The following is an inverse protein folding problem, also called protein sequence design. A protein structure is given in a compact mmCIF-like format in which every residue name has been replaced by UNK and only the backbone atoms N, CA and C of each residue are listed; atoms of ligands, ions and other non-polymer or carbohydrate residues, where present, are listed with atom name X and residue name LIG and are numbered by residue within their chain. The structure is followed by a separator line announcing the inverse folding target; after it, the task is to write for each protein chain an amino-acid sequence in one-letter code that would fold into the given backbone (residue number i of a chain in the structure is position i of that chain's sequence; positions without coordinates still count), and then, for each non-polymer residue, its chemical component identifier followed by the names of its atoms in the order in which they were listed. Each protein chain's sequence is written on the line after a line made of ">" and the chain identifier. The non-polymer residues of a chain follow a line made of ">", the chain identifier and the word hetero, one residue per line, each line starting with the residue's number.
data_IF_886056092549
#
_entry.id   IF_886056092549
#
_cell.length_a   1.000
_cell.length_b   1.000
_cell.length_c   1.000
_cell.angle_alpha   90.00
_cell.angle_beta   90.00
_cell.angle_gamma   90.00
#
_symmetry.space_group_name_H-M   'P 1'
#
loop_
_entity.id
_entity.type
_entity.pdbx_description
1 polymer ?
#
# COMPACT_ATOMS: atom_id res chain seq x y z
N UNK A 1 6.22 -2.09 -12.43
CA UNK A 1 6.68 -1.31 -11.53
C UNK A 1 6.38 0.35 -12.24
N UNK A 2 5.89 1.08 -11.24
CA UNK A 2 4.77 2.13 -11.81
C UNK A 2 5.71 3.34 -12.95
N UNK A 3 5.77 3.58 -14.02
CA UNK A 3 6.16 4.26 -14.59
C UNK A 3 5.21 5.24 -15.37
N UNK A 4 4.56 6.03 -14.66
CA UNK A 4 3.95 7.44 -15.47
C UNK A 4 5.07 8.44 -15.72
N UNK A 5 5.27 9.06 -17.44
CA UNK A 5 5.98 9.85 -17.41
C UNK A 5 4.95 11.52 -17.22
N UNK A 6 3.74 11.33 -17.10
CA UNK A 6 3.07 12.89 -16.05
C UNK A 6 2.29 12.44 -15.46
N UNK A 7 1.41 13.24 -14.64
CA UNK A 7 0.18 13.00 -13.21
C UNK A 7 -0.93 11.89 -14.12
N UNK A 8 -0.89 10.33 -13.46
CA UNK A 8 -2.04 9.80 -13.88
C UNK A 8 -3.16 10.48 -13.96
N UNK A 9 -4.34 9.75 -14.62
CA UNK A 9 -5.91 9.89 -15.03
C UNK A 9 -6.07 9.08 -14.04
N UNK A 10 -7.69 9.44 -13.54
CA UNK A 10 -8.35 8.41 -12.46
C UNK A 10 -8.56 7.00 -12.79
N UNK A 11 -8.87 7.21 -14.07
CA UNK A 11 -9.09 5.65 -14.85
C UNK A 11 -7.34 5.00 -14.23
N UNK A 12 -6.47 5.29 -15.05
CA UNK A 12 -5.22 4.97 -14.75
C UNK A 12 -4.65 4.24 -13.89
N UNK A 13 -5.41 5.19 -12.65
CA UNK A 13 -5.04 4.81 -11.11
C UNK A 13 -5.73 3.03 -10.86
N UNK A 14 -7.04 3.72 -10.96
CA UNK A 14 -7.99 2.63 -10.67
C UNK A 14 -7.67 1.51 -11.49
N UNK A 15 -7.21 1.39 -12.84
CA UNK A 15 -6.52 0.13 -13.45
C UNK A 15 -5.33 -0.30 -12.75
N UNK A 16 -4.73 0.19 -12.56
CA UNK A 16 -2.93 -0.02 -11.90
C UNK A 16 -4.00 -0.69 -10.14
N UNK A 17 -4.56 -0.15 -9.66
CA UNK A 17 -5.41 -0.49 -8.41
C UNK A 17 -5.76 -2.33 -8.36
N UNK A 18 -6.36 -2.24 -9.67
CA UNK A 18 -6.89 -3.87 -9.76
C UNK A 18 -5.77 -4.56 -10.24
N UNK A 19 -4.93 -4.35 -11.31
CA UNK A 19 -3.91 -4.97 -11.66
C UNK A 19 -3.07 -5.75 -10.09
N UNK A 20 -2.66 -4.71 -9.68
CA UNK A 20 -1.68 -4.92 -7.93
C UNK A 20 -2.65 -5.73 -7.06
N UNK A 21 -4.27 -5.49 -6.72
CA UNK A 21 -4.85 -6.19 -6.42
C UNK A 21 -5.04 -7.97 -6.69
N UNK A 22 -5.17 -8.17 -8.01
CA UNK A 22 -5.05 -9.48 -8.61
C UNK A 22 -3.66 -9.88 -8.62
N UNK A 23 -2.44 -9.16 -8.19
CA UNK A 23 -1.20 -9.72 -8.15
C UNK A 23 -1.70 -10.15 -6.82
N UNK A 24 -1.56 -8.93 -5.57
CA UNK A 24 -1.53 -9.18 -4.30
C UNK A 24 -2.28 -10.87 -4.00
N UNK A 25 -3.66 -11.11 -4.72
CA UNK A 25 -4.26 -12.60 -4.59
C UNK A 25 -3.35 -13.92 -4.92
N UNK A 26 -2.34 -13.09 -6.18
CA UNK A 26 -2.36 -14.48 -6.63
C UNK A 26 -0.62 -15.00 -6.05
N UNK A 27 0.11 -13.84 -4.93
CA UNK A 27 0.82 -14.14 -3.98
C UNK A 27 0.25 -14.49 -2.77
N UNK A 28 -0.65 -14.30 -2.54
CA UNK A 28 -1.42 -14.76 -0.79
C UNK A 28 -1.35 -16.18 -1.67
N UNK A 29 -2.37 -16.86 -2.36
CA UNK A 29 -2.43 -18.10 -2.53
C UNK A 29 -1.51 -18.74 -2.61
N UNK A 30 -0.16 -18.16 -3.63
CA UNK A 30 0.92 -18.63 -3.43
C UNK A 30 1.77 -19.17 -2.14
N UNK A 31 1.52 -18.17 -1.25
CA UNK A 31 2.08 -17.66 0.00
C UNK A 31 1.45 -18.74 1.23
N UNK A 32 0.35 -19.45 0.98
CA UNK A 32 -0.40 -20.80 1.60
C UNK A 32 -0.15 -21.65 1.14
N UNK A 33 0.63 -21.78 -0.18
CA UNK A 33 1.20 -22.99 -0.60
C UNK A 33 2.48 -22.94 0.04
N UNK A 34 2.85 -22.21 0.12
CA UNK A 34 4.32 -22.83 0.61
C UNK A 34 4.34 -22.93 2.07
N UNK A 35 3.69 -22.26 3.06
CA UNK A 35 3.02 -22.94 3.93
C UNK A 35 3.19 -24.03 4.40
N UNK A 36 2.21 -24.34 3.63
CA UNK A 36 1.36 -25.97 3.76
C UNK A 36 2.54 -27.02 3.71
N UNK A 37 3.18 -26.67 2.31
CA UNK A 37 4.80 -27.69 1.89
C UNK A 37 5.51 -27.18 3.22
N UNK A 38 5.80 -26.31 3.89
CA UNK A 38 6.48 -25.97 4.56
C UNK A 38 5.89 -27.33 6.12
N UNK A 39 4.63 -27.19 6.64
CA UNK A 39 3.91 -27.90 7.73
C UNK A 39 4.53 -29.01 7.21
N UNK A 40 3.95 -29.73 6.17
CA UNK A 40 4.28 -31.03 5.54
C UNK A 40 5.45 -31.45 5.67
N UNK A 41 6.50 -30.80 5.12
CA UNK A 41 7.77 -31.10 5.39
C UNK A 41 8.32 -30.90 6.97
N UNK A 42 8.31 -30.25 7.45
CA UNK A 42 7.83 -29.88 8.99
C UNK A 42 7.68 -31.39 9.91
N UNK A 43 6.33 -31.91 9.71
CA UNK A 43 5.74 -33.26 10.12
C UNK A 43 6.50 -34.30 9.71
N UNK A 44 7.08 -34.20 8.62
CA UNK A 44 8.00 -35.30 8.16
C UNK A 44 9.52 -35.70 8.76
N UNK A 45 9.54 -34.75 9.97
CA UNK A 45 11.27 -34.53 10.73
C UNK A 45 11.66 -35.27 11.49
N UNK A 46 9.82 -35.99 12.22
CA UNK A 46 10.31 -36.69 13.20
C UNK A 46 11.13 -38.14 13.21
N UNK A 47 11.13 -38.45 11.68
CA UNK A 47 12.06 -40.01 11.80
C UNK A 47 13.48 -39.41 11.43
N UNK A 48 14.33 -39.73 12.69
CA UNK A 48 15.86 -39.29 12.80
C UNK A 48 16.85 -39.68 11.91
N UNK A 49 16.20 -40.84 10.66
CA UNK A 49 17.49 -40.43 8.98
C UNK A 49 16.84 -39.71 8.21
N UNK A 50 16.73 -38.71 7.87
CA UNK A 50 16.89 -37.41 6.75
C UNK A 50 16.93 -36.90 6.53
N UNK A 51 18.61 -36.37 6.73
CA UNK A 51 19.39 -36.08 5.42
C UNK A 51 19.09 -34.54 5.04
N UNK A 52 20.24 -34.12 4.61
CA UNK A 52 20.65 -32.47 4.12
C UNK A 52 20.26 -32.04 3.60
N UNK A 53 19.39 -33.04 2.21
CA UNK A 53 18.58 -32.72 0.92
C UNK A 53 17.18 -32.16 1.56
N UNK A 54 16.15 -32.68 3.18
CA UNK A 54 15.42 -32.11 3.47
C UNK A 54 15.53 -30.66 4.27
N UNK A 55 16.65 -30.38 4.66
CA UNK A 55 17.14 -28.99 4.88
C UNK A 55 17.07 -28.11 4.73
N UNK A 56 17.87 -28.26 3.28
CA UNK A 56 18.09 -27.54 1.74
C UNK A 56 16.87 -27.49 1.60
N UNK A 57 16.09 -28.44 1.39
CA UNK A 57 14.92 -27.97 0.47
C UNK A 57 13.54 -26.79 1.54
N UNK A 58 13.54 -27.44 2.75
CA UNK A 58 13.01 -26.35 3.98
C UNK A 58 13.81 -24.54 3.41
N UNK A 59 15.05 -24.50 3.83
CA UNK A 59 15.56 -23.43 3.92
C UNK A 59 15.11 -23.15 2.50
N UNK A 60 14.77 -22.99 1.12
CA UNK A 60 14.85 -22.71 0.07
C UNK A 60 13.39 -22.34 -0.20
N UNK A 61 11.93 -23.20 0.78
CA UNK A 61 10.91 -22.64 0.82
C UNK A 61 11.03 -21.60 1.81
N UNK A 62 11.57 -21.59 3.02
CA UNK A 62 11.39 -20.17 3.89
C UNK A 62 12.44 -19.02 3.27
N UNK A 63 13.01 -18.80 2.18
CA UNK A 63 13.91 -18.14 1.40
C UNK A 63 12.56 -17.66 0.53
N UNK A 64 12.03 -18.50 -0.21
CA UNK A 64 10.60 -18.39 -0.71
C UNK A 64 9.58 -17.89 -0.06
N UNK A 65 9.25 -18.13 1.29
CA UNK A 65 8.34 -17.60 2.00
C UNK A 65 8.36 -16.01 2.34
N UNK A 66 10.27 -15.21 2.81
CA UNK A 66 10.21 -14.13 2.81
C UNK A 66 10.69 -13.30 1.97
N UNK A 67 10.76 -14.04 0.37
CA UNK A 67 10.69 -13.11 -0.33
C UNK A 67 9.08 -12.86 -1.22
N UNK A 68 8.32 -13.76 -1.04
CA UNK A 68 6.80 -13.40 -0.83
C UNK A 68 6.18 -12.46 0.08
N UNK A 69 6.94 -12.59 1.42
CA UNK A 69 6.46 -11.58 1.79
C UNK A 69 6.95 -10.22 1.66
N UNK A 70 7.71 -9.86 1.24
CA UNK A 70 8.40 -8.60 0.83
C UNK A 70 8.28 -8.14 -0.29
N UNK A 71 7.81 -8.63 -1.18
CA UNK A 71 6.94 -8.41 -2.59
C UNK A 71 5.41 -7.99 -2.31
N UNK A 72 4.65 -8.87 -1.03
CA UNK A 72 3.49 -8.49 -0.62
C UNK A 72 3.64 -6.96 0.01
N UNK A 73 4.12 -6.78 0.98
CA UNK A 73 4.60 -5.54 1.53
C UNK A 73 4.88 -4.56 0.54
N UNK A 74 5.39 -4.55 -0.82
CA UNK A 74 5.88 -3.34 -2.11
C UNK A 74 4.11 -3.38 -2.64
N UNK A 75 3.19 -4.47 -2.68
CA UNK A 75 2.25 -4.03 -3.32
C UNK A 75 1.23 -3.05 -2.54
N UNK A 76 1.44 -3.51 -1.46
CA UNK A 76 0.48 -3.01 -0.12
C UNK A 76 1.10 -1.30 0.13
N UNK A 77 2.56 -1.02 -0.24
CA UNK A 77 2.75 0.59 -0.29
C UNK A 77 2.28 0.58 -1.54
N UNK A 78 2.76 0.59 -2.63
CA UNK A 78 2.23 0.59 -3.59
C UNK A 78 0.66 1.18 -3.92
N UNK A 79 -0.05 0.00 -3.37
CA UNK A 79 -1.92 0.40 -3.25
C UNK A 79 -2.11 1.76 -2.50
N UNK A 80 -1.39 2.09 -1.37
CA UNK A 80 -1.62 3.06 -0.71
C UNK A 80 -1.12 4.44 -0.84
N UNK A 81 0.00 4.41 -1.68
CA UNK A 81 0.79 5.38 -2.86
C UNK A 81 -0.64 5.62 -3.58
N UNK A 82 -1.13 4.88 -4.15
CA UNK A 82 -2.36 4.66 -5.15
C UNK A 82 -3.32 5.60 -4.85
N UNK A 83 -3.80 5.64 -3.59
CA UNK A 83 -4.78 5.80 -2.77
C UNK A 83 -4.78 6.98 -2.12
N UNK A 84 -3.83 7.66 -1.82
CA UNK A 84 -3.57 8.85 -1.80
C UNK A 84 -3.49 9.66 -2.91
N UNK A 85 -3.02 9.06 -3.76
CA UNK A 85 -2.61 10.15 -5.36
C UNK A 85 -4.36 10.01 -5.71
N UNK A 86 -4.86 9.30 -5.80
CA UNK A 86 -6.57 8.95 -6.16
C UNK A 86 -7.13 10.13 -5.16
N UNK A 87 -6.97 10.20 -4.07
CA UNK A 87 -7.68 11.16 -2.91
C UNK A 87 -7.08 12.55 -3.61
N UNK A 88 -5.73 12.83 -3.58
CA UNK A 88 -5.62 14.03 -4.05
C UNK A 88 -6.10 15.04 -5.41
N UNK A 89 -6.09 13.95 -6.69
CA UNK A 89 -6.88 14.24 -7.74
C UNK A 89 -8.09 14.07 -7.60
N UNK A 90 -8.42 13.38 -6.84
CA UNK A 90 -10.41 13.61 -6.45
C UNK A 90 -11.05 14.85 -5.98
N UNK A 91 -9.98 15.22 -4.80
CA UNK A 91 -10.17 16.05 -3.98
C UNK A 91 -10.09 17.95 -4.46
N UNK A 92 -8.79 17.83 -5.02
CA UNK A 92 -8.46 19.18 -5.74
C UNK A 92 -8.43 20.49 -4.80
N UNK A 93 -7.48 20.35 -3.77
CA UNK A 93 -7.98 21.23 -2.77
C UNK A 93 -7.20 22.45 -3.44
N UNK A 94 -5.99 22.10 -4.23
CA UNK A 94 -5.56 23.36 -4.88
C UNK A 94 -6.41 23.78 -5.98
N UNK A 95 -7.34 23.53 -6.37
CA UNK A 95 -8.45 23.75 -7.69
C UNK A 95 -7.43 24.60 -8.72
N UNK A 96 -7.61 25.54 -9.37
CA UNK A 96 -6.98 26.38 -10.09
C UNK A 96 -5.21 26.48 -9.86
N UNK A 97 -4.99 26.08 -8.84
CA UNK A 97 -3.21 26.33 -8.62
C UNK A 97 -3.06 24.59 -8.93
N UNK A 98 -3.48 23.49 -8.87
CA UNK A 98 -3.54 22.40 -9.28
C UNK A 98 -1.78 22.31 -10.31
N UNK A 99 -2.31 23.78 -11.44
CA UNK A 99 -1.03 23.57 -12.35
C UNK A 99 -0.05 24.10 -12.22
N UNK A 100 0.03 24.91 -11.52
CA UNK A 100 0.71 25.39 -10.40
C UNK A 100 1.87 23.98 -9.92
N UNK A 101 1.88 23.08 -9.35
CA UNK A 101 2.23 21.96 -8.43
C UNK A 101 2.45 21.33 -9.32
N UNK A 102 1.81 20.43 -10.60
CA UNK A 102 2.51 19.91 -11.82
C UNK A 102 3.09 20.40 -12.27
N UNK A 103 3.87 21.87 -12.61
CA UNK A 103 4.23 22.05 -13.26
C UNK A 103 5.77 22.44 -12.68
N UNK A 104 6.21 21.65 -10.92
CA UNK A 104 7.28 22.10 -10.34
C UNK A 104 7.71 20.78 -9.83
N UNK A 105 6.40 20.12 -9.81
CA UNK A 105 6.62 18.17 -8.70
C UNK A 105 6.28 17.34 -9.63
N UNK A 106 7.11 16.15 -10.30
CA UNK A 106 6.79 15.32 -11.29
C UNK A 106 6.26 14.38 -10.27
N UNK A 107 5.39 13.54 -10.96
CA UNK A 107 4.67 12.63 -10.06
C UNK A 107 5.47 11.13 -9.64
N UNK A 108 6.36 11.41 -10.30
CA UNK A 108 7.52 10.57 -9.00
C UNK A 108 8.07 11.17 -7.78
N UNK A 109 8.20 12.70 -7.59
CA UNK A 109 8.35 13.70 -6.91
C UNK A 109 7.17 13.30 -5.50
N UNK A 110 5.88 13.56 -6.33
CA UNK A 110 4.86 13.42 -5.49
C UNK A 110 4.69 11.91 -5.00
N UNK A 111 4.91 10.79 -5.31
CA UNK A 111 5.13 9.48 -4.69
C UNK A 111 6.32 9.49 -3.55
N UNK A 112 7.57 9.82 -3.46
CA UNK A 112 8.05 10.28 -2.69
C UNK A 112 7.68 10.98 -1.53
N UNK A 113 7.34 12.56 -1.68
CA UNK A 113 6.35 12.70 -0.65
C UNK A 113 5.01 12.34 -0.21
N UNK A 114 4.37 11.46 -0.80
CA UNK A 114 3.61 10.76 -0.12
C UNK A 114 4.01 9.55 1.20
N UNK A 115 5.38 8.96 0.64
CA UNK A 115 5.70 8.11 1.59
C UNK A 115 6.66 9.08 2.63
N UNK A 116 7.52 9.81 2.23
CA UNK A 116 8.36 10.42 3.39
C UNK A 116 7.23 10.89 4.44
N UNK A 117 6.33 11.80 4.06
CA UNK A 117 5.01 11.77 5.11
C UNK A 117 4.00 11.00 5.61
N UNK A 118 4.90 9.76 5.69
CA UNK A 118 3.93 8.73 5.66
C UNK A 118 2.28 8.51 5.63
N UNK A 119 1.96 9.05 4.46
CA UNK A 119 0.93 8.95 3.91
C UNK A 119 -0.07 10.29 5.03
N UNK A 120 0.25 10.92 5.40
CA UNK A 120 -0.46 11.73 6.25
C UNK A 120 -0.74 13.00 5.04
N UNK A 121 -1.87 12.68 4.94
CA UNK A 121 -2.50 13.72 3.40
C UNK A 121 -2.33 15.02 4.35
N UNK A 122 -2.69 15.90 5.08
CA UNK A 122 -2.71 17.01 5.50
C UNK A 122 -1.06 17.18 5.21
N UNK A 123 -0.25 16.56 5.81
CA UNK A 123 1.23 16.85 5.72
C UNK A 123 1.95 16.67 4.50
N UNK A 124 1.19 15.85 3.63
CA UNK A 124 1.48 16.10 1.94
C UNK A 124 0.84 16.88 1.46
N UNK A 125 -0.36 17.47 1.43
CA UNK A 125 -0.55 18.87 1.06
C UNK A 125 -0.05 20.23 1.45
N UNK A 126 0.52 20.02 2.62
CA UNK A 126 1.37 21.10 3.60
C UNK A 126 2.56 21.45 2.61
N UNK A 127 3.69 19.89 2.23
CA UNK A 127 4.52 20.00 1.39
C UNK A 127 4.27 20.31 0.45
N UNK A 128 3.44 20.10 -0.45
CA UNK A 128 3.27 20.68 -1.89
C UNK A 128 2.67 22.00 -1.83
N UNK A 129 2.07 22.55 -0.94
CA UNK A 129 2.26 24.02 -0.87
C UNK A 129 3.01 24.63 -0.70
N UNK A 130 4.31 24.47 0.41
CA UNK A 130 5.38 25.08 0.94
C UNK A 130 6.47 24.54 -0.64
N UNK A 131 6.82 23.68 -1.27
CA UNK A 131 7.60 23.12 -2.35
C UNK A 131 6.68 24.12 -3.83
N UNK A 132 5.48 24.34 -4.22
CA UNK A 132 5.31 24.72 -5.32
C UNK A 132 4.68 26.48 -4.71
N UNK A 133 5.16 26.69 -3.74
CA UNK A 133 5.09 28.40 -3.61
C UNK A 133 4.30 29.06 -3.24
N UNK A 134 2.82 28.30 -3.09
CA UNK A 134 1.87 29.12 -3.48
C UNK A 134 1.47 29.61 -1.35
N UNK A 135 0.86 30.80 -1.89
CA UNK A 135 0.80 31.85 -0.95
C UNK A 135 -0.45 31.90 -0.92
N UNK A 136 -1.62 31.36 -0.84
CA UNK A 136 -3.21 31.50 -0.45
C UNK A 136 -3.56 30.79 1.08
N UNK A 137 -4.13 31.60 1.49
CA UNK A 137 -4.78 31.81 2.81
C UNK A 137 -5.71 30.50 2.79
N UNK A 138 -6.87 30.75 2.01
CA UNK A 138 -7.68 30.02 1.95
C UNK A 138 -7.37 28.60 1.40
N UNK A 139 -6.40 27.84 0.51
CA UNK A 139 -5.75 26.53 0.64
C UNK A 139 -5.14 26.27 1.67
N UNK A 140 -4.19 27.05 2.89
CA UNK A 140 -3.76 27.31 3.52
C UNK A 140 -4.98 26.49 4.78
N UNK A 141 -5.72 27.59 4.87
CA UNK A 141 -6.91 26.48 5.97
C UNK A 141 -7.88 25.67 5.25
N UNK A 142 -7.89 25.35 4.00
CA UNK A 142 -8.37 23.69 3.62
C UNK A 142 -7.57 22.87 4.19
N UNK A 143 -6.61 22.92 4.21
CA UNK A 143 -5.52 22.12 4.36
C UNK A 143 -5.10 21.83 6.10
N UNK A 144 -5.38 23.16 6.51
CA UNK A 144 -5.32 23.02 8.14
C UNK A 144 -6.75 22.36 8.98
N UNK A 145 -7.52 22.51 7.93
CA UNK A 145 -9.04 21.61 7.84
C UNK A 145 -8.95 20.28 8.14
N UNK A 146 -8.08 19.60 7.07
CA UNK A 146 -7.97 18.06 6.99
C UNK A 146 -7.89 17.27 8.20
N UNK A 147 -7.06 17.93 8.93
CA UNK A 147 -7.17 17.25 10.30
C UNK A 147 -7.80 17.59 11.41
N UNK A 148 -8.81 18.31 11.24
CA UNK A 148 -10.23 18.33 12.14
C UNK A 148 -11.73 17.50 11.76
N UNK A 149 -11.33 16.94 10.56
CA UNK A 149 -12.80 15.92 9.99
C UNK A 149 -12.52 14.45 10.40
N UNK A 150 -11.04 13.97 10.81
CA UNK A 150 -10.63 13.07 11.28
C UNK A 150 -10.76 12.60 12.16
N UNK A 151 -11.41 13.51 13.28
CA UNK A 151 -11.81 12.97 14.32
C UNK A 151 -13.27 12.36 15.05
N UNK A 152 -13.88 12.81 13.65
CA UNK A 152 -15.03 11.67 13.69
C UNK A 152 -14.52 10.69 12.68
N UNK A 153 -14.16 9.42 13.76
CA UNK A 153 -14.14 8.41 12.56
C UNK A 153 -15.22 7.61 11.77
N UNK A 154 -15.19 7.72 10.72
CA UNK A 154 -16.45 7.03 9.82
C UNK A 154 -17.11 6.18 10.54
N UNK A 155 -17.99 6.25 10.74
CA UNK A 155 -19.20 5.31 11.42
C UNK A 155 -19.58 4.50 10.19
N UNK A 156 -19.14 3.05 10.41
CA UNK A 156 -19.13 2.41 9.36
C UNK A 156 -20.45 1.94 8.78
N UNK A 157 -20.56 2.96 7.92
CA UNK A 157 -21.94 2.83 7.25
C UNK A 157 -21.73 1.95 6.15
N UNK A 158 -22.07 0.91 6.28
CA UNK A 158 -22.69 -0.17 5.36
C UNK A 158 -21.76 -0.54 4.21
N UNK A 159 -20.80 -0.78 4.22
CA UNK A 159 -19.99 -1.91 3.19
C UNK A 159 -20.41 -3.17 3.83
N UNK A 160 -21.81 -3.71 2.65
CA UNK A 160 -21.81 -4.91 3.14
C UNK A 160 -20.84 -6.19 3.14
N UNK A 161 -20.94 -6.62 3.58
CA UNK A 161 -20.54 -7.82 4.27
C UNK A 161 -19.34 -8.62 3.57
N UNK A 162 -18.15 -8.27 3.60
CA UNK A 162 -17.03 -8.40 3.17
C UNK A 162 -15.88 -9.37 4.63
N UNK A 163 -17.03 -9.53 5.39
CA UNK A 163 -16.54 -10.36 6.35
C UNK A 163 -15.02 -11.18 6.76
N UNK A 164 -14.66 -11.78 5.73
CA UNK A 164 -13.64 -12.90 5.39
C UNK A 164 -12.66 -12.06 5.15
N UNK A 165 -12.09 -11.09 4.74
CA UNK A 165 -11.35 -10.13 4.16
C UNK A 165 -10.18 -9.82 5.36
N UNK A 166 -11.05 -8.51 6.61
CA UNK A 166 -10.64 -8.01 7.82
C UNK A 166 -10.20 -8.58 8.84
N UNK A 167 -11.23 -9.85 9.07
CA UNK A 167 -10.66 -10.84 9.65
C UNK A 167 -9.52 -12.08 9.60
N UNK A 168 -8.94 -11.85 8.50
CA UNK A 168 -7.87 -12.75 7.98
C UNK A 168 -6.56 -12.00 7.81
N UNK A 169 -6.67 -10.36 7.83
CA UNK A 169 -5.63 -9.63 8.60
C UNK A 169 -5.45 -9.44 9.82
N UNK A 170 -6.71 -9.61 10.62
CA UNK A 170 -6.00 -9.55 11.92
C UNK A 170 -5.46 -10.81 12.26
N UNK A 171 -5.65 -11.76 11.69
CA UNK A 171 -4.95 -12.94 11.72
C UNK A 171 -3.52 -13.06 11.31
N UNK A 172 -3.45 -12.26 10.56
CA UNK A 172 -1.44 -11.97 10.40
C UNK A 172 -1.02 -11.91 11.53
N UNK A 173 -1.40 -10.56 11.96
CA UNK A 173 -0.51 -9.95 13.63
C UNK A 173 -0.39 -11.02 14.65
N UNK A 174 -1.44 -11.92 14.41
CA UNK A 174 -1.46 -13.08 15.55
C UNK A 174 0.10 -14.01 15.50
N UNK A 175 0.44 -14.22 14.27
CA UNK A 175 1.37 -14.91 14.08
C UNK A 175 2.65 -14.24 13.45
N UNK A 176 2.65 -13.01 13.96
CA UNK A 176 3.81 -12.44 13.80
C UNK A 176 4.36 -12.37 15.27
N UNK A 177 4.29 -13.32 16.09
CA UNK A 177 5.11 -13.47 17.30
C UNK A 177 5.03 -14.87 17.77
#
# INVERSE_FOLDING_TARGET
>A
MLSFEDYPSIEEIKKEKEILHQEGIKKIEYLKKIRADLDKLRSQYDDEILNNQLSIKIKKLEDELANTIANLAKIDTALKILDATEYILENNIFGDKWGIITSKIKFEELMDIIVDENFDLARIYKKLYDLAGINDKKILKKIENLNQELLDEPKEEHLEKNDSIVDRTKNIKKFLR
#
